data_IF_587754585124
#
_entry.id   IF_587754585124
#
_cell.length_a   1.000
_cell.length_b   1.000
_cell.length_c   1.000
_cell.angle_alpha   90.00
_cell.angle_beta   90.00
_cell.angle_gamma   90.00
#
_symmetry.space_group_name_H-M   'P 1'
#
loop_
_entity.id
_entity.type
_entity.pdbx_description
1 polymer ?
#
# COMPACT_ATOMS: atom_id res chain seq x y z
N UNK A 1 14.88 47.70 46.39
CA UNK A 1 15.52 47.36 45.48
C UNK A 1 14.86 45.64 45.17
N UNK A 2 14.66 45.64 43.96
CA UNK A 2 13.73 44.01 43.80
C UNK A 2 14.59 42.74 43.71
N UNK A 3 13.05 42.01 44.21
CA UNK A 3 12.29 41.17 43.41
C UNK A 3 13.50 40.15 42.83
N UNK A 4 13.69 38.84 42.95
CA UNK A 4 13.92 37.68 42.39
C UNK A 4 12.25 37.31 41.57
N UNK A 5 12.87 36.45 40.91
CA UNK A 5 12.27 35.15 40.84
C UNK A 5 12.63 34.50 39.41
N UNK A 6 13.40 33.00 39.55
CA UNK A 6 13.56 32.55 38.46
C UNK A 6 12.51 31.81 37.67
N UNK A 7 12.57 32.75 36.23
CA UNK A 7 11.35 32.17 35.43
C UNK A 7 12.17 30.87 34.66
N UNK A 8 11.82 29.99 35.37
CA UNK A 8 12.54 28.36 34.32
C UNK A 8 10.63 28.32 33.68
N UNK A 9 11.34 28.56 32.06
CA UNK A 9 10.26 27.89 31.13
C UNK A 9 10.64 26.87 30.55
N UNK A 10 9.87 26.14 31.47
CA UNK A 10 9.52 24.74 30.67
C UNK A 10 8.97 24.61 29.85
N UNK A 11 9.79 24.70 28.38
CA UNK A 11 9.19 24.52 27.34
C UNK A 11 8.55 22.85 27.24
N UNK A 12 6.82 23.08 27.46
CA UNK A 12 6.52 21.77 26.81
C UNK A 12 6.56 21.53 25.06
N UNK A 13 7.44 20.97 24.95
CA UNK A 13 7.41 20.64 23.70
C UNK A 13 5.84 19.01 23.37
N UNK A 14 5.12 20.12 23.48
CA UNK A 14 3.77 19.28 22.46
C UNK A 14 4.50 18.67 21.68
N UNK A 15 4.54 17.34 21.88
CA UNK A 15 4.77 16.05 20.27
C UNK A 15 3.94 17.02 20.08
N UNK A 16 4.39 17.51 18.98
CA UNK A 16 3.22 17.36 17.46
C UNK A 16 3.00 15.52 17.31
N UNK A 17 2.03 15.17 17.66
CA UNK A 17 1.75 13.86 16.94
C UNK A 17 1.32 13.90 15.44
N UNK A 18 2.49 13.63 14.51
CA UNK A 18 2.07 13.45 13.22
C UNK A 18 0.47 12.40 13.12
N UNK A 19 -0.04 12.92 12.16
CA UNK A 19 -1.12 12.00 11.75
C UNK A 19 -0.84 10.77 11.08
N UNK A 20 -1.44 9.43 11.70
CA UNK A 20 -1.38 8.30 11.36
C UNK A 20 -1.20 8.22 9.64
N UNK A 21 -0.30 7.29 9.20
CA UNK A 21 0.21 7.40 7.97
C UNK A 21 0.39 6.01 7.26
N UNK A 22 -0.14 5.33 5.94
CA UNK A 22 0.12 4.30 5.73
C UNK A 22 0.82 4.79 4.61
N UNK A 23 2.04 3.62 4.71
CA UNK A 23 3.30 3.54 3.65
C UNK A 23 3.20 2.57 2.63
N UNK A 24 2.55 2.56 1.34
CA UNK A 24 3.07 1.87 0.22
C UNK A 24 4.03 1.94 -0.87
N UNK A 25 4.68 0.80 -1.13
CA UNK A 25 5.68 0.61 -1.84
C UNK A 25 5.36 -0.05 -3.21
N UNK A 26 5.41 0.28 -4.30
CA UNK A 26 5.44 -0.20 -5.78
C UNK A 26 6.66 -0.50 -6.66
N UNK A 27 6.99 -1.73 -6.98
CA UNK A 27 8.05 -2.03 -7.62
C UNK A 27 7.48 -1.75 -9.08
N UNK A 28 7.81 -0.71 -10.01
CA UNK A 28 7.47 -0.17 -11.23
C UNK A 28 8.41 -1.22 -12.47
N UNK A 29 7.18 -2.05 -13.08
CA UNK A 29 8.10 -3.25 -13.63
C UNK A 29 8.85 -2.64 -15.32
N UNK A 30 8.84 -1.07 -15.70
CA UNK A 30 9.05 -0.70 -17.40
C UNK A 30 10.93 -0.56 -16.25
N UNK A 31 10.60 -0.28 -15.21
CA UNK A 31 12.25 0.69 -14.84
C UNK A 31 12.88 -0.03 -13.53
N UNK A 32 12.34 -0.93 -13.20
CA UNK A 32 12.54 -1.70 -11.80
C UNK A 32 13.21 -0.74 -10.61
N UNK A 33 12.12 0.71 -10.63
CA UNK A 33 12.41 1.41 -9.49
C UNK A 33 11.51 1.70 -8.79
N UNK A 34 11.74 1.71 -7.42
CA UNK A 34 10.10 1.13 -6.25
C UNK A 34 9.88 3.16 -6.30
N UNK A 35 8.65 2.92 -6.51
CA UNK A 35 7.89 4.14 -6.04
C UNK A 35 7.32 3.70 -4.31
N UNK A 36 7.45 5.20 -3.98
CA UNK A 36 6.93 4.70 -2.56
C UNK A 36 6.06 5.86 -2.08
N UNK A 37 4.67 5.69 -1.78
CA UNK A 37 3.45 6.61 -1.24
C UNK A 37 3.33 6.75 -0.31
N UNK A 38 2.75 7.79 0.46
CA UNK A 38 1.93 7.85 1.76
C UNK A 38 0.51 8.74 1.98
N UNK A 39 -0.12 7.56 2.67
CA UNK A 39 -1.73 8.14 2.94
C UNK A 39 -1.70 8.22 3.86
N UNK A 40 -2.54 9.77 4.63
CA UNK A 40 -2.70 10.40 5.67
C UNK A 40 -3.94 9.95 5.98
N UNK A 41 -4.15 9.39 7.20
CA UNK A 41 -5.44 9.52 7.67
C UNK A 41 -5.53 9.69 9.52
N UNK A 42 -7.03 9.55 9.43
CA UNK A 42 -7.28 9.37 11.18
C UNK A 42 -7.30 7.86 11.82
N UNK A 43 -7.27 6.87 11.55
CA UNK A 43 -6.72 5.56 11.69
C UNK A 43 -5.71 4.74 11.28
N UNK A 44 -5.07 4.35 12.78
CA UNK A 44 -3.84 3.50 12.50
C UNK A 44 -4.02 1.90 11.96
N UNK A 45 -5.41 1.89 11.76
CA UNK A 45 -5.41 -0.07 11.22
C UNK A 45 -6.97 0.73 10.24
N UNK A 46 -6.91 -0.18 8.76
CA UNK A 46 -8.05 -0.02 7.73
C UNK A 46 -7.65 -1.47 7.16
N UNK A 47 -9.29 -1.36 6.43
CA UNK A 47 -9.19 -2.88 5.24
C UNK A 47 -8.08 -2.52 4.28
N UNK A 48 -7.45 -3.21 3.40
CA UNK A 48 -6.03 -3.07 2.74
C UNK A 48 -7.37 -2.55 1.55
N UNK A 49 -8.16 -3.16 0.87
CA UNK A 49 -8.71 -2.61 -0.16
C UNK A 49 -8.82 -1.00 0.13
N UNK A 50 -9.08 -0.22 1.05
CA UNK A 50 -9.39 0.78 1.63
C UNK A 50 -8.79 1.73 1.92
N UNK A 51 -7.32 1.28 2.20
CA UNK A 51 -5.87 1.96 1.90
C UNK A 51 -5.66 2.48 0.17
N UNK A 52 -5.71 0.82 -0.77
CA UNK A 52 -5.67 1.48 -2.03
C UNK A 52 -6.34 2.21 -2.44
N UNK A 53 -7.91 2.32 -2.09
CA UNK A 53 -8.82 3.12 -3.07
C UNK A 53 -8.79 4.65 -2.48
N UNK A 54 -8.14 4.99 -1.00
CA UNK A 54 -7.78 6.26 -0.78
C UNK A 54 -6.52 6.77 -1.74
N UNK A 55 -5.58 5.77 -2.03
CA UNK A 55 -4.39 5.87 -2.85
C UNK A 55 -4.86 6.55 -4.07
N UNK A 56 -5.49 5.61 -4.77
CA UNK A 56 -6.08 5.34 -5.85
C UNK A 56 -7.25 6.63 -6.91
N UNK A 57 -8.04 7.23 -5.44
CA UNK A 57 -9.35 7.81 -6.31
C UNK A 57 -9.24 8.98 -4.55
N UNK A 58 -8.58 9.28 -3.67
CA UNK A 58 -8.85 10.35 -2.95
C UNK A 58 -7.56 10.84 -2.72
N UNK A 59 -7.42 12.09 -3.86
CA UNK A 59 -6.57 13.45 -3.76
C UNK A 59 -5.82 14.04 -2.74
N UNK A 60 -6.70 14.36 -1.50
CA UNK A 60 -6.99 15.14 -0.99
C UNK A 60 -5.89 14.11 0.68
N UNK A 61 -6.07 12.63 0.36
CA UNK A 61 -5.12 11.91 1.65
C UNK A 61 -3.63 11.86 1.68
N UNK A 62 -3.27 12.73 0.69
CA UNK A 62 -1.75 12.27 0.68
C UNK A 62 -1.35 11.93 -0.94
N UNK A 63 -0.19 11.31 -1.30
CA UNK A 63 0.29 10.90 -2.73
C UNK A 63 -1.05 10.24 -3.23
N UNK A 64 -0.84 10.30 -4.54
CA UNK A 64 -1.88 9.59 -5.68
C UNK A 64 -1.38 8.75 -6.85
N UNK A 65 -1.56 8.02 -6.64
CA UNK A 65 -1.62 6.80 -7.71
C UNK A 65 -2.37 6.39 -9.04
N UNK A 66 -1.95 6.49 -10.25
CA UNK A 66 -2.64 6.10 -11.53
C UNK A 66 -3.01 4.02 -11.06
N UNK A 67 -3.95 4.23 -10.73
CA UNK A 67 -4.89 2.57 -10.31
C UNK A 67 -6.43 2.59 -11.13
N UNK A 68 -6.24 1.09 -11.31
CA UNK A 68 -7.68 0.29 -11.34
C UNK A 68 -7.81 -1.04 -10.86
N UNK A 69 -9.24 -1.12 -10.29
CA UNK A 69 -9.58 -2.31 -9.64
C UNK A 69 -10.45 -3.08 -10.73
N UNK A 70 -10.78 -3.92 -10.98
CA UNK A 70 -11.78 -4.43 -11.40
C UNK A 70 -12.29 -5.97 -10.72
N UNK A 71 -13.69 -6.23 -11.08
CA UNK A 71 -14.01 -7.59 -10.67
C UNK A 71 -14.48 -8.42 -12.15
N UNK A 72 -14.50 -9.62 -11.62
CA UNK A 72 -14.43 -11.00 -12.57
C UNK A 72 -15.50 -11.80 -11.91
N UNK A 73 -16.47 -11.75 -12.80
CA UNK A 73 -18.05 -12.97 -12.19
C UNK A 73 -17.50 -14.12 -12.60
N UNK A 74 -16.80 -15.11 -11.64
CA UNK A 74 -16.32 -16.51 -12.15
C UNK A 74 -17.75 -17.43 -11.93
N UNK A 75 -18.64 -18.23 -12.69
CA UNK A 75 -19.55 -18.89 -12.78
C UNK A 75 -19.76 -20.10 -12.26
N UNK A 76 -18.31 -20.68 -11.99
CA UNK A 76 -17.84 -21.93 -11.16
C UNK A 76 -18.03 -22.12 -10.13
N UNK A 77 -17.48 -20.75 -9.50
CA UNK A 77 -17.72 -20.55 -7.83
C UNK A 77 -18.77 -19.84 -7.47
N UNK A 78 -19.30 -19.61 -8.38
CA UNK A 78 -20.83 -18.34 -8.40
C UNK A 78 -20.41 -17.38 -6.91
N UNK A 79 -19.02 -16.83 -7.67
CA UNK A 79 -18.59 -15.59 -6.78
C UNK A 79 -17.98 -14.48 -8.14
N UNK A 80 -17.69 -13.38 -7.46
CA UNK A 80 -16.73 -12.25 -7.96
C UNK A 80 -15.20 -12.32 -7.47
N UNK A 81 -14.62 -12.71 -8.43
CA UNK A 81 -13.17 -12.81 -8.28
C UNK A 81 -12.34 -11.45 -8.70
N UNK A 82 -11.67 -11.17 -7.53
CA UNK A 82 -10.96 -9.16 -7.56
C UNK A 82 -9.58 -9.34 -7.96
N UNK A 83 -9.60 -8.39 -8.58
CA UNK A 83 -8.02 -7.77 -9.64
C UNK A 83 -7.58 -6.62 -9.29
N UNK A 84 -6.60 -6.19 -9.57
CA UNK A 84 -5.73 -4.99 -9.55
C UNK A 84 -5.54 -4.93 -11.25
N UNK A 85 -6.43 -4.36 -12.01
CA UNK A 85 -6.40 -4.27 -13.50
C UNK A 85 -4.92 -3.44 -14.00
N UNK A 86 -4.54 -2.51 -13.49
CA UNK A 86 -3.79 -1.59 -13.25
C UNK A 86 -2.97 -0.93 -12.29
N UNK A 87 -1.56 -0.58 -12.23
CA UNK A 87 -1.08 -0.18 -10.79
C UNK A 87 0.05 0.81 -11.45
N UNK A 88 0.70 1.85 -11.44
CA UNK A 88 1.09 3.38 -11.69
C UNK A 88 0.46 3.36 -13.36
N UNK A 89 -0.08 2.71 -13.97
CA UNK A 89 -0.63 3.39 -15.64
C UNK A 89 -0.23 1.80 -15.72
N UNK A 90 0.71 0.64 -15.70
CA UNK A 90 0.77 -0.31 -16.27
C UNK A 90 -0.61 -1.98 -15.82
N UNK A 91 -0.96 -1.90 -16.99
CA UNK A 91 -2.03 -2.80 -16.88
C UNK A 91 -1.55 -4.57 -16.69
N UNK A 92 -2.63 -5.15 -16.66
CA UNK A 92 -2.29 -6.56 -16.66
C UNK A 92 -1.80 -7.25 -17.95
N UNK A 93 -1.37 -8.06 -18.49
CA UNK A 93 -0.66 -8.59 -19.51
C UNK A 93 -2.11 -8.73 -20.52
N UNK A 94 -2.99 -9.85 -19.54
CA UNK A 94 -4.29 -10.09 -20.78
C UNK A 94 -5.49 -9.84 -19.73
N UNK A 95 -6.34 -10.41 -20.48
CA UNK A 95 -7.95 -9.65 -20.01
C UNK A 95 -8.21 -11.13 -19.18
N UNK A 96 -7.72 -11.98 -19.14
CA UNK A 96 -7.73 -13.38 -17.92
C UNK A 96 -6.85 -12.92 -16.96
N UNK A 97 -6.82 -12.04 -15.67
CA UNK A 97 -5.51 -11.83 -14.81
C UNK A 97 -4.71 -12.63 -14.83
N UNK A 98 -5.03 -14.24 -14.64
CA UNK A 98 -4.34 -14.58 -14.13
C UNK A 98 -3.39 -16.23 -15.38
N UNK A 99 -3.53 -15.60 -16.27
CA UNK A 99 -3.10 -16.13 -17.90
C UNK A 99 -1.42 -15.74 -17.71
N UNK A 100 -1.29 -14.78 -17.09
CA UNK A 100 0.07 -13.98 -17.67
C UNK A 100 0.42 -13.01 -15.82
N UNK A 101 1.71 -12.24 -16.30
CA UNK A 101 1.68 -11.54 -14.86
C UNK A 101 0.59 -10.50 -14.36
N UNK A 102 0.53 -10.30 -13.12
CA UNK A 102 -0.27 -9.51 -12.31
C UNK A 102 0.20 -8.78 -11.05
N UNK A 103 -0.37 -8.24 -10.49
CA UNK A 103 0.07 -7.74 -9.35
C UNK A 103 -0.25 -7.98 -8.32
N UNK A 104 0.75 -8.17 -6.91
CA UNK A 104 0.56 -9.37 -6.04
C UNK A 104 1.29 -8.11 -5.01
N UNK A 105 0.32 -7.79 -4.13
CA UNK A 105 0.53 -7.88 -2.75
C UNK A 105 1.42 -8.35 -1.88
N UNK A 106 2.35 -8.12 -1.29
CA UNK A 106 2.86 -8.59 0.14
C UNK A 106 2.89 -7.54 1.16
N UNK A 107 2.08 -8.14 2.28
CA UNK A 107 2.14 -7.56 3.65
C UNK A 107 3.49 -7.80 4.48
N UNK A 108 4.20 -7.33 5.19
CA UNK A 108 5.20 -8.05 5.96
C UNK A 108 6.11 -8.84 5.52
N UNK A 109 6.53 -8.82 4.02
CA UNK A 109 6.84 -9.62 2.91
C UNK A 109 6.18 -10.79 2.97
N UNK A 110 5.03 -11.30 3.54
CA UNK A 110 4.76 -12.60 3.17
C UNK A 110 3.60 -11.89 1.77
N UNK A 111 3.31 -12.80 0.85
CA UNK A 111 2.61 -12.89 -0.16
C UNK A 111 1.32 -12.77 0.47
N UNK A 112 0.21 -11.91 -0.27
CA UNK A 112 -1.20 -11.79 0.19
C UNK A 112 -1.65 -12.03 -1.10
N UNK A 113 -2.91 -12.84 -1.17
CA UNK A 113 -3.88 -12.66 -2.19
C UNK A 113 -4.70 -11.45 -2.41
N UNK A 114 -5.12 -11.23 -3.43
CA UNK A 114 -5.85 -9.82 -3.40
C UNK A 114 -7.28 -9.96 -3.31
N UNK A 115 -7.57 -11.16 -4.15
CA UNK A 115 -9.26 -11.96 -3.97
C UNK A 115 -9.34 -11.98 -2.77
N UNK A 116 -8.60 -12.83 -2.05
CA UNK A 116 -9.06 -13.03 -0.30
C UNK A 116 -8.76 -11.84 0.43
N UNK A 117 -8.19 -11.19 0.48
CA UNK A 117 -8.37 -10.00 0.91
C UNK A 117 -9.03 -8.75 0.70
N UNK A 118 -9.94 -8.66 -0.52
CA UNK A 118 -10.86 -8.21 -0.66
C UNK A 118 -12.38 -8.74 0.02
N UNK A 119 -12.58 -9.83 -0.46
CA UNK A 119 -13.51 -10.83 0.14
C UNK A 119 -13.53 -11.05 1.91
N UNK A 120 -12.19 -10.81 2.24
CA UNK A 120 -12.27 -10.97 3.94
C UNK A 120 -12.06 -9.35 4.69
N UNK A 121 -11.88 -8.30 3.59
CA UNK A 121 -11.76 -7.35 4.29
C UNK A 121 -10.49 -7.01 5.38
N UNK A 122 -9.60 -7.99 4.71
CA UNK A 122 -8.08 -8.03 5.16
C UNK A 122 -7.26 -6.52 5.98
N UNK A 123 -7.76 -6.36 7.71
CA UNK A 123 -6.91 -5.29 7.55
C UNK A 123 -5.33 -5.30 7.67
N UNK A 124 -4.94 -3.54 7.26
CA UNK A 124 -3.03 -3.49 7.49
C UNK A 124 -3.21 -2.39 8.58
N UNK A 125 -2.05 -2.19 9.39
CA UNK A 125 -1.79 -1.27 10.76
C UNK A 125 -0.60 0.06 9.49
N UNK A 126 -0.41 1.01 10.07
CA UNK A 126 0.31 2.11 9.55
C UNK A 126 1.81 1.38 9.94
N UNK A 127 2.11 0.36 10.59
CA UNK A 127 3.44 0.16 11.35
C UNK A 127 3.70 -1.39 9.99
N UNK A 128 2.68 -1.57 9.51
CA UNK A 128 2.82 -2.51 8.34
C UNK A 128 3.82 -2.14 7.22
N UNK A 129 4.43 -2.86 6.59
CA UNK A 129 4.88 -2.90 5.43
C UNK A 129 4.27 -3.42 4.07
N UNK A 130 3.20 -2.72 2.79
CA UNK A 130 2.39 -3.00 2.03
C UNK A 130 3.77 -2.51 0.97
N UNK A 131 3.49 -3.68 0.05
CA UNK A 131 4.81 -3.95 -1.25
C UNK A 131 4.35 -4.46 -2.18
N UNK A 132 4.20 -3.53 -3.14
CA UNK A 132 3.43 -3.97 -4.97
C UNK A 132 4.35 -4.69 -5.97
N UNK A 133 4.27 -5.63 -6.33
CA UNK A 133 5.11 -6.00 -7.30
C UNK A 133 4.31 -6.75 -8.64
N UNK A 134 4.61 -6.52 -9.98
CA UNK A 134 4.23 -7.34 -10.88
C UNK A 134 4.65 -8.41 -11.31
N UNK A 135 4.88 -9.20 -11.35
CA UNK A 135 5.28 -10.97 -11.22
C UNK A 135 3.94 -11.96 -12.11
N UNK A 136 4.46 -12.94 -11.76
CA UNK A 136 3.56 -14.34 -12.15
C UNK A 136 2.84 -14.84 -11.27
N UNK A 137 1.81 -15.08 -10.57
CA UNK A 137 1.26 -15.81 -9.79
C UNK A 137 1.89 -17.07 -9.55
N UNK A 138 2.76 -17.63 -9.76
CA UNK A 138 3.47 -19.15 -9.29
C UNK A 138 4.65 -18.50 -8.87
N UNK A 139 5.17 -17.39 -9.01
CA UNK A 139 6.40 -17.14 -8.71
C UNK A 139 6.68 -16.77 -7.30
N UNK A 140 7.17 -17.62 -6.32
CA UNK A 140 7.89 -16.64 -5.01
C UNK A 140 9.35 -16.11 -4.84
N UNK A 141 8.98 -15.29 -5.37
CA UNK A 141 10.19 -14.36 -5.28
C UNK A 141 10.75 -13.69 -3.78
N UNK A 142 12.24 -14.01 -3.44
CA UNK A 142 12.33 -12.74 -1.90
C UNK A 142 11.85 -11.43 -2.28
N UNK A 143 11.10 -10.93 -1.21
CA UNK A 143 11.33 -9.57 -1.47
C UNK A 143 12.54 -8.70 -1.49
N UNK A 144 12.87 -7.90 -2.14
CA UNK A 144 14.20 -6.89 -2.76
C UNK A 144 14.52 -6.00 -1.70
N UNK A 145 15.07 -6.55 -0.76
CA UNK A 145 15.17 -5.10 0.32
C UNK A 145 16.43 -4.27 -0.74
N UNK A 146 15.97 -2.97 -0.63
CA UNK A 146 16.89 -2.25 -0.98
C UNK A 146 18.25 -1.87 -1.10
N UNK A 147 18.73 -3.08 -0.18
CA UNK A 147 20.13 -3.72 -0.13
C UNK A 147 21.25 -4.40 -1.37
N UNK A 148 20.12 -4.30 -2.53
CA UNK A 148 20.35 -6.01 -3.76
C UNK A 148 20.51 -4.76 -4.78
N UNK A 149 20.55 -3.57 -4.96
CA UNK A 149 19.89 -3.08 -6.41
C UNK A 149 21.83 -2.23 -6.60
N UNK A 150 22.74 -2.73 -5.94
CA UNK A 150 23.90 -1.65 -5.83
C UNK A 150 25.04 -2.97 -5.96
N UNK A 151 25.22 -4.30 -6.63
CA UNK A 151 26.17 -5.41 -6.91
C UNK A 151 26.31 -5.29 -8.41
#
# INVERSE_FOLDING_TARGET
MGCGTSNTKRSNSIRQMSAPKFHIKIMNPKNNQLAEFDITTNYEVMPLPTVMNLLSFDKNQGDYVKANFISIYNAKEDRYEYFVQQLLGVEVEKEKPYDGKIWVVYINGKKCNWDEACESDQTVAITDEIFWRFQDLNENLPLVTAASINS
#
